data_IF_664225421406
#
_entry.id   IF_664225421406
#
_cell.length_a   1.000
_cell.length_b   1.000
_cell.length_c   1.000
_cell.angle_alpha   90.00
_cell.angle_beta   90.00
_cell.angle_gamma   90.00
#
_symmetry.space_group_name_H-M   'P 1'
#
loop_
_entity.id
_entity.type
_entity.pdbx_description
1 polymer ?
#
# COMPACT_ATOMS: atom_id res chain seq x y z
N UNK A 1 -18.31 -4.66 -11.60
CA UNK A 1 -17.52 -4.57 -9.99
C UNK A 1 -16.66 -4.27 -9.66
N UNK A 2 -16.40 -3.46 -8.88
CA UNK A 2 -15.50 -2.79 -8.40
C UNK A 2 -14.84 -3.53 -6.69
N UNK A 3 -13.78 -3.63 -6.79
CA UNK A 3 -12.09 -4.40 -5.45
C UNK A 3 -11.98 -3.17 -5.19
N UNK A 4 -12.09 -3.07 -3.82
CA UNK A 4 -11.15 -2.01 -3.16
C UNK A 4 -10.63 -2.78 -2.11
N UNK A 5 -8.78 -2.04 -1.90
CA UNK A 5 -8.15 -2.60 -0.75
C UNK A 5 -8.20 -0.82 0.35
N UNK A 6 -8.36 -1.51 1.27
CA UNK A 6 -7.80 -0.21 2.21
C UNK A 6 -6.73 -0.93 2.81
N UNK A 7 -5.42 -0.18 3.14
CA UNK A 7 -4.55 0.37 4.11
C UNK A 7 -4.44 0.82 5.00
N UNK A 8 -3.66 -0.04 6.53
CA UNK A 8 -3.68 1.20 7.41
C UNK A 8 -2.61 0.98 8.07
N UNK A 9 -2.09 1.95 8.02
CA UNK A 9 -0.81 2.00 8.97
C UNK A 9 -0.30 2.23 10.19
N UNK A 10 -0.03 1.94 11.04
CA UNK A 10 0.15 2.49 12.63
C UNK A 10 1.51 2.26 13.14
N UNK A 11 1.97 2.98 14.13
CA UNK A 11 3.18 3.09 14.44
C UNK A 11 4.19 4.28 14.04
N UNK A 12 5.38 3.86 14.34
CA UNK A 12 6.36 4.58 13.73
C UNK A 12 7.07 3.73 12.69
N UNK A 13 5.88 3.82 11.78
CA UNK A 13 6.11 2.93 9.88
C UNK A 13 5.60 3.69 9.28
N UNK A 14 5.92 3.51 8.29
CA UNK A 14 5.50 3.82 6.31
C UNK A 14 5.37 2.83 5.89
N UNK A 15 4.54 2.34 5.30
CA UNK A 15 4.15 1.37 3.87
C UNK A 15 4.40 2.11 2.62
N UNK A 16 5.03 1.46 1.77
CA UNK A 16 4.46 1.55 0.38
C UNK A 16 4.36 0.49 -0.62
N UNK A 17 3.06 0.61 -0.98
CA UNK A 17 2.29 -0.31 -1.61
C UNK A 17 1.87 -0.31 -3.00
N UNK A 18 2.92 -1.38 -3.81
CA UNK A 18 2.39 -1.67 -5.59
C UNK A 18 1.41 -2.31 -5.53
N UNK A 19 0.75 -1.78 -7.02
CA UNK A 19 0.17 -2.95 -7.26
C UNK A 19 0.36 -3.52 -8.52
N UNK A 20 0.39 -5.17 -8.14
CA UNK A 20 0.76 -6.00 -9.16
C UNK A 20 -0.96 -6.69 -10.25
N UNK A 21 -0.48 -6.00 -11.38
CA UNK A 21 -1.65 -6.93 -12.20
C UNK A 21 -1.14 -7.75 -13.02
N UNK A 22 -1.57 -8.82 -13.27
CA UNK A 22 -1.09 -10.10 -14.24
C UNK A 22 0.48 -10.16 -13.89
N UNK A 23 0.84 -10.25 -13.07
CA UNK A 23 2.54 -10.15 -12.75
C UNK A 23 3.57 -9.31 -12.71
N UNK A 24 2.90 -8.30 -13.35
CA UNK A 24 3.98 -6.82 -13.39
C UNK A 24 3.25 -5.82 -12.61
N UNK A 25 3.77 -4.57 -12.16
CA UNK A 25 3.67 -3.47 -11.00
C UNK A 25 2.87 -2.86 -12.14
N UNK A 26 1.91 -2.73 -12.05
CA UNK A 26 0.93 -1.39 -12.49
C UNK A 26 0.69 0.11 -11.39
N UNK A 27 0.73 0.77 -12.15
CA UNK A 27 0.95 2.13 -11.33
C UNK A 27 2.31 2.44 -10.77
N UNK A 28 2.39 3.62 -10.10
CA UNK A 28 3.13 4.26 -9.13
C UNK A 28 2.89 3.72 -8.05
N UNK A 29 4.02 3.04 -7.17
CA UNK A 29 3.76 2.74 -5.62
C UNK A 29 3.35 3.82 -4.76
N UNK A 30 2.27 3.67 -3.87
CA UNK A 30 1.76 4.07 -3.17
C UNK A 30 2.35 4.75 -1.82
N UNK A 31 2.88 5.31 -1.23
CA UNK A 31 3.72 5.66 0.63
C UNK A 31 1.98 5.85 1.69
N UNK A 32 2.09 5.32 2.37
CA UNK A 32 0.75 5.36 3.33
C UNK A 32 1.70 5.63 4.88
N UNK A 33 1.48 7.08 5.31
CA UNK A 33 2.10 7.30 6.38
C UNK A 33 1.92 6.92 7.37
N UNK A 34 2.31 7.10 9.37
CA UNK A 34 2.33 6.54 10.07
C UNK A 34 0.68 7.94 10.44
N UNK A 35 -0.27 6.56 10.99
CA UNK A 35 -1.35 6.61 11.64
C UNK A 35 -2.46 7.23 10.66
N UNK A 36 -1.97 6.70 8.92
CA UNK A 36 -2.64 7.14 8.40
C UNK A 36 -3.60 6.14 7.46
N UNK A 37 -4.60 5.93 7.35
CA UNK A 37 -5.29 4.68 6.02
C UNK A 37 -5.67 5.45 4.42
N UNK A 38 -5.44 4.50 3.98
CA UNK A 38 -5.85 4.67 2.33
C UNK A 38 -6.25 3.81 1.42
N UNK A 39 -7.70 3.88 0.94
CA UNK A 39 -7.81 2.93 0.00
C UNK A 39 -7.62 3.11 -1.63
N UNK A 40 -7.53 1.92 -2.04
CA UNK A 40 -7.17 1.75 -3.21
C UNK A 40 -8.19 0.97 -4.12
N UNK A 41 -8.48 1.54 -5.65
CA UNK A 41 -9.25 0.51 -6.28
C UNK A 41 -8.68 -0.50 -7.33
N UNK A 42 -9.01 -1.68 -7.47
CA UNK A 42 -8.19 -2.42 -8.38
C UNK A 42 -8.88 -2.30 -9.65
N UNK A 43 -8.03 -2.27 -10.64
CA UNK A 43 -7.87 -2.62 -11.95
C UNK A 43 -8.06 -4.01 -12.20
N UNK A 44 -9.67 -4.33 -12.87
CA UNK A 44 -9.65 -5.89 -13.03
C UNK A 44 -8.49 -6.72 -14.38
N UNK A 45 -7.70 -7.35 -14.18
CA UNK A 45 -6.99 -8.22 -15.34
C UNK A 45 -7.48 -9.62 -14.61
N UNK A 46 -6.70 -10.29 -15.24
CA UNK A 46 -6.28 -12.28 -15.01
C UNK A 46 -5.99 -12.25 -13.95
N UNK A 47 -5.37 -11.49 -12.64
CA UNK A 47 -4.74 -11.82 -11.75
C UNK A 47 -3.99 -10.18 -11.43
N UNK A 48 -4.75 -10.19 -9.80
CA UNK A 48 -4.26 -8.91 -9.40
C UNK A 48 -3.65 -9.35 -7.46
N UNK A 49 -3.19 -8.61 -7.41
CA UNK A 49 -2.05 -8.96 -5.95
C UNK A 49 -1.50 -7.37 -5.65
N UNK A 50 -1.26 -7.64 -4.39
CA UNK A 50 -0.15 -5.73 -4.13
C UNK A 50 1.35 -6.47 -3.25
N UNK A 51 2.16 -6.05 -2.99
CA UNK A 51 4.06 -5.79 -2.75
C UNK A 51 3.35 -4.43 -1.52
N UNK A 52 3.84 -5.39 -0.27
CA UNK A 52 3.70 -3.98 0.77
C UNK A 52 5.43 -4.13 1.61
N UNK A 53 6.19 -2.88 1.10
CA UNK A 53 7.36 -3.05 2.15
C UNK A 53 6.91 -1.89 2.85
N UNK A 54 7.64 -1.95 4.28
CA UNK A 54 7.50 -1.10 5.80
C UNK A 54 8.81 -1.15 6.08
N UNK A 55 9.05 0.29 6.20
CA UNK A 55 10.20 0.68 7.09
C UNK A 55 9.60 1.93 8.21
N UNK A 56 10.96 1.43 9.52
CA UNK A 56 10.72 2.03 10.26
C UNK A 56 11.25 3.44 10.54
N UNK A 57 10.79 4.38 10.76
CA UNK A 57 11.01 5.58 10.81
C UNK A 57 11.23 6.17 11.57
N UNK A 58 11.72 5.70 12.78
CA UNK A 58 12.80 5.75 14.52
C UNK A 58 11.22 6.53 14.99
N UNK A 59 11.93 6.10 16.70
CA UNK A 59 10.57 6.84 17.58
C UNK A 59 11.25 8.16 17.99
N UNK A 60 10.00 9.23 17.64
CA UNK A 60 10.02 10.55 17.59
C UNK A 60 10.58 10.85 19.30
N UNK A 61 12.39 11.32 19.22
CA UNK A 61 12.74 11.61 20.28
C UNK A 61 11.85 12.54 21.71
N UNK A 62 11.47 12.16 22.68
CA UNK A 62 10.47 12.68 23.62
C UNK A 62 11.03 13.90 23.88
#
# INVERSE_FOLDING_TARGET
MTTTVKVHVNGNYRATVQHILDGQPYGEPIAVNPQEEKSFNLHHGKDNSFSVYEEYLGDKQA
#
